data_IF_264653834940
#
_entry.id   IF_264653834940
#
_cell.length_a   1.000
_cell.length_b   1.000
_cell.length_c   1.000
_cell.angle_alpha   90.00
_cell.angle_beta   90.00
_cell.angle_gamma   90.00
#
_symmetry.space_group_name_H-M   'P 1'
#
loop_
_entity.id
_entity.type
_entity.pdbx_description
1 polymer ?
#
# COMPACT_ATOMS: atom_id res chain seq x y z
N UNK A 1 -21.52 -5.99 -18.26
CA UNK A 1 -22.66 -7.02 -18.07
C UNK A 1 -22.07 -7.45 -16.29
N UNK A 2 -23.08 -6.79 -15.16
CA UNK A 2 -22.31 -7.75 -13.60
C UNK A 2 -23.45 -8.34 -13.86
N UNK A 3 -22.78 -10.06 -14.16
CA UNK A 3 -23.30 -10.88 -13.16
C UNK A 3 -23.66 -10.95 -12.07
N UNK A 4 -25.64 -11.21 -11.85
CA UNK A 4 -25.88 -10.88 -10.00
C UNK A 4 -26.10 -12.32 -10.18
N UNK A 5 -25.59 -12.65 -9.48
CA UNK A 5 -25.82 -14.31 -8.62
C UNK A 5 -26.76 -14.07 -8.14
N UNK A 6 -27.82 -15.30 -7.63
CA UNK A 6 -28.80 -14.97 -6.87
C UNK A 6 -28.19 -15.18 -5.50
N UNK A 7 -28.70 -14.38 -4.61
CA UNK A 7 -28.42 -14.11 -3.49
C UNK A 7 -28.82 -14.71 -2.50
N UNK A 8 -29.37 -16.18 -2.69
CA UNK A 8 -29.95 -17.49 -1.71
C UNK A 8 -28.78 -18.53 -2.28
N UNK A 9 -27.83 -18.42 -3.36
CA UNK A 9 -27.19 -19.05 -3.12
C UNK A 9 -25.88 -18.76 -3.00
N UNK A 10 -25.31 -17.76 -2.20
CA UNK A 10 -24.10 -17.29 -1.60
C UNK A 10 -24.47 -17.56 -0.07
N UNK A 11 -23.47 -18.07 0.09
CA UNK A 11 -22.46 -17.98 1.38
C UNK A 11 -22.99 -16.65 2.10
N UNK A 12 -23.51 -16.56 3.25
CA UNK A 12 -23.46 -15.47 4.34
C UNK A 12 -22.20 -15.55 4.85
N UNK A 13 -21.72 -14.43 5.30
CA UNK A 13 -20.32 -14.07 6.12
C UNK A 13 -21.01 -13.22 7.39
N UNK A 14 -20.25 -13.60 8.68
CA UNK A 14 -20.39 -12.73 9.54
C UNK A 14 -18.68 -11.89 10.08
N UNK A 15 -18.40 -10.59 11.11
CA UNK A 15 -17.33 -10.37 11.39
C UNK A 15 -17.02 -11.51 11.96
N UNK A 16 -15.56 -11.79 12.13
CA UNK A 16 -14.55 -12.35 13.05
C UNK A 16 -14.78 -14.08 12.64
N UNK A 17 -15.69 -14.56 11.93
CA UNK A 17 -15.89 -15.35 11.59
C UNK A 17 -15.06 -16.11 10.21
N UNK A 18 -13.89 -17.32 10.38
CA UNK A 18 -13.21 -17.89 9.73
C UNK A 18 -13.34 -18.99 9.22
N UNK A 19 -13.07 -19.26 8.40
CA UNK A 19 -12.35 -21.14 7.72
C UNK A 19 -11.34 -21.00 9.30
N UNK A 20 -10.70 -22.90 9.10
CA UNK A 20 -9.16 -22.25 9.27
C UNK A 20 -8.29 -22.08 8.95
N UNK A 21 -8.34 -21.95 7.19
CA UNK A 21 -7.55 -21.81 6.24
C UNK A 21 -7.38 -20.22 6.25
N UNK A 22 -8.34 -19.84 6.36
CA UNK A 22 -8.75 -18.29 6.39
C UNK A 22 -7.94 -17.65 7.39
N UNK A 23 -8.16 -18.31 8.54
CA UNK A 23 -7.65 -17.40 9.73
C UNK A 23 -6.41 -17.83 9.81
N UNK A 24 -5.36 -19.07 9.86
CA UNK A 24 -4.60 -18.54 9.19
C UNK A 24 -3.55 -18.32 8.11
N UNK A 25 -4.28 -17.67 7.29
CA UNK A 25 -4.00 -17.30 6.13
C UNK A 25 -3.58 -15.34 6.79
N UNK A 26 -4.78 -14.89 7.57
CA UNK A 26 -5.15 -13.79 8.64
C UNK A 26 -3.86 -13.63 9.19
N UNK A 27 -3.59 -14.62 10.12
CA UNK A 27 -2.46 -14.22 10.89
C UNK A 27 -0.76 -14.58 10.37
N UNK A 28 -0.45 -15.18 9.40
CA UNK A 28 0.37 -14.80 8.18
C UNK A 28 0.55 -13.19 8.51
N UNK A 29 -0.12 -12.81 7.74
CA UNK A 29 -0.07 -11.46 7.21
C UNK A 29 0.10 -10.79 8.25
N UNK A 30 -0.87 -10.83 9.61
CA UNK A 30 -0.50 -10.18 10.06
C UNK A 30 0.77 -10.40 11.06
N UNK A 31 1.57 -11.34 10.61
CA UNK A 31 3.15 -11.88 11.20
C UNK A 31 4.10 -11.44 10.47
N UNK A 32 3.59 -10.41 8.91
CA UNK A 32 4.24 -9.72 7.88
C UNK A 32 5.21 -11.45 7.23
N UNK A 33 4.38 -12.53 7.18
CA UNK A 33 4.94 -13.73 6.83
C UNK A 33 4.11 -13.41 5.08
N UNK A 34 4.22 -12.63 4.43
CA UNK A 34 3.40 -12.35 3.21
C UNK A 34 4.00 -12.53 2.03
N UNK A 35 4.37 -13.26 0.45
CA UNK A 35 4.90 -13.10 -0.58
C UNK A 35 5.07 -12.02 -1.02
N UNK A 36 5.74 -11.39 -1.54
CA UNK A 36 6.25 -10.15 -2.42
C UNK A 36 5.03 -10.32 -3.75
N UNK A 37 4.20 -9.33 -4.13
CA UNK A 37 3.36 -9.22 -5.76
C UNK A 37 4.19 -9.42 -6.62
N UNK A 38 5.25 -9.16 -6.47
CA UNK A 38 6.36 -9.35 -7.78
C UNK A 38 7.67 -9.80 -7.70
N UNK A 39 7.86 -11.45 -7.21
CA UNK A 39 8.90 -12.13 -7.80
C UNK A 39 9.91 -11.62 -6.30
N UNK A 40 9.52 -11.50 -5.35
CA UNK A 40 10.14 -11.23 -4.58
C UNK A 40 11.32 -9.89 -4.25
N UNK A 41 11.23 -9.45 -5.32
CA UNK A 41 12.63 -8.04 -4.96
C UNK A 41 12.12 -6.99 -4.76
N UNK A 42 13.05 -6.50 -3.69
CA UNK A 42 12.66 -5.05 -2.96
C UNK A 42 12.27 -4.33 -4.18
N UNK A 43 11.11 -3.10 -3.47
CA UNK A 43 10.95 -2.07 -4.74
C UNK A 43 12.07 -1.05 -4.71
N UNK A 44 12.60 -0.99 -6.06
CA UNK A 44 13.42 0.25 -6.49
C UNK A 44 12.82 1.50 -5.82
N UNK A 45 13.89 2.24 -5.08
CA UNK A 45 13.61 3.15 -4.65
C UNK A 45 13.65 3.83 -5.38
N UNK A 46 13.40 5.59 -5.77
CA UNK A 46 12.91 5.99 -6.82
C UNK A 46 14.75 7.19 -6.61
N UNK A 47 15.31 7.45 -7.75
CA UNK A 47 16.28 8.08 -8.54
C UNK A 47 16.32 9.51 -7.70
N UNK A 48 16.99 9.76 -6.85
CA UNK A 48 17.07 10.85 -6.20
C UNK A 48 18.63 12.45 -7.29
N UNK A 49 18.09 11.17 -8.77
CA UNK A 49 18.89 12.33 -9.54
C UNK A 49 17.88 13.88 -9.61
N UNK A 50 18.61 14.77 -9.40
CA UNK A 50 18.22 16.07 -9.17
C UNK A 50 16.80 16.42 -10.38
N UNK A 51 17.63 15.73 -11.64
CA UNK A 51 16.51 15.98 -13.03
C UNK A 51 14.96 15.32 -13.00
N UNK A 52 15.34 14.26 -12.09
CA UNK A 52 13.94 12.75 -12.16
C UNK A 52 13.10 13.96 -11.01
N UNK A 53 13.81 14.25 -9.84
CA UNK A 53 13.37 14.70 -8.43
C UNK A 53 12.41 15.94 -9.08
N UNK A 54 12.47 16.97 -10.06
CA UNK A 54 12.43 18.27 -10.28
C UNK A 54 11.23 17.49 -11.55
N UNK A 55 11.12 16.34 -12.57
CA UNK A 55 10.35 15.86 -13.48
C UNK A 55 8.75 15.92 -12.34
N UNK A 56 9.29 15.29 -11.46
CA UNK A 56 8.23 14.52 -10.63
C UNK A 56 7.85 16.06 -10.25
N UNK A 57 8.45 16.76 -9.48
CA UNK A 57 7.92 18.08 -8.70
C UNK A 57 6.69 18.93 -10.24
N UNK A 58 7.24 18.86 -11.38
CA UNK A 58 6.51 19.69 -12.24
C UNK A 58 5.26 18.98 -12.55
N UNK A 59 5.12 17.48 -12.26
CA UNK A 59 3.87 17.09 -12.34
C UNK A 59 2.36 17.35 -11.48
N UNK A 60 3.07 17.72 -10.40
CA UNK A 60 2.05 18.10 -9.18
C UNK A 60 2.14 19.90 -8.76
N UNK A 61 3.34 20.18 -9.08
CA UNK A 61 3.55 21.53 -8.44
C UNK A 61 4.52 21.99 -9.13
N UNK A 62 4.26 22.81 -10.50
CA UNK A 62 5.27 23.18 -11.51
C UNK A 62 5.76 24.26 -11.12
N UNK A 63 5.21 25.17 -10.08
CA UNK A 63 5.32 26.69 -10.50
C UNK A 63 6.04 27.20 -9.16
N UNK A 64 6.32 26.00 -8.41
CA UNK A 64 6.86 26.22 -6.76
C UNK A 64 8.34 26.45 -7.22
N UNK A 65 9.12 27.56 -7.30
CA UNK A 65 10.35 27.60 -6.89
C UNK A 65 11.35 26.46 -6.12
N UNK A 66 10.47 26.18 -4.81
CA UNK A 66 11.32 25.70 -4.11
C UNK A 66 11.91 24.30 -4.45
N UNK A 67 10.97 23.88 -5.32
CA UNK A 67 11.51 22.22 -6.12
C UNK A 67 11.66 22.06 -7.21
N UNK A 68 11.69 23.11 -7.95
CA UNK A 68 12.21 23.09 -9.36
C UNK A 68 13.01 24.07 -9.47
N UNK A 69 13.57 24.94 -8.67
CA UNK A 69 15.06 25.62 -8.98
C UNK A 69 16.00 25.82 -7.76
N UNK A 70 16.68 24.72 -8.41
CA UNK A 70 18.18 24.94 -7.47
C UNK A 70 19.03 26.15 -7.10
N UNK A 71 19.06 27.33 -7.58
CA UNK A 71 19.47 28.60 -7.03
C UNK A 71 18.18 28.99 -5.95
N UNK A 72 17.18 29.25 -6.46
CA UNK A 72 16.23 29.74 -5.21
C UNK A 72 16.29 28.70 -3.85
N UNK A 73 16.43 27.21 -4.30
CA UNK A 73 16.10 26.70 -3.11
C UNK A 73 17.36 26.75 -2.08
N UNK A 74 18.76 27.28 -2.65
CA UNK A 74 19.98 27.19 -1.95
C UNK A 74 19.78 28.17 -0.92
N UNK A 75 18.88 29.67 -1.30
CA UNK A 75 18.85 30.49 -0.62
C UNK A 75 17.87 30.25 0.66
N UNK A 76 16.96 29.14 0.63
CA UNK A 76 15.96 28.91 1.63
C UNK A 76 16.92 28.35 2.82
N UNK A 77 16.34 27.86 3.95
CA UNK A 77 16.52 27.43 5.07
C UNK A 77 16.68 26.24 5.03
N UNK A 78 16.49 25.54 3.46
CA UNK A 78 16.83 23.97 3.06
C UNK A 78 18.13 24.10 2.50
N UNK A 79 19.09 25.20 2.18
CA UNK A 79 20.23 24.57 1.86
C UNK A 79 20.55 24.25 0.06
N UNK A 80 19.38 23.60 0.03
CA UNK A 80 19.47 22.46 -1.72
C UNK A 80 17.99 22.43 -1.52
N UNK A 81 17.87 21.88 -2.72
CA UNK A 81 16.80 21.80 -3.52
C UNK A 81 15.77 19.84 -2.68
N UNK A 82 14.72 20.21 -1.95
CA UNK A 82 14.13 19.16 -1.47
C UNK A 82 13.43 18.56 -2.39
N UNK A 83 13.24 17.31 -2.08
CA UNK A 83 12.13 16.57 -3.35
C UNK A 83 10.53 17.25 -2.59
N UNK A 84 9.65 17.48 -3.33
CA UNK A 84 8.39 17.42 -2.96
C UNK A 84 7.82 16.16 -2.23
N UNK A 85 6.91 16.46 -1.13
CA UNK A 85 6.37 15.41 -0.19
C UNK A 85 5.66 14.29 -1.36
N UNK A 86 5.23 13.25 -1.33
CA UNK A 86 5.09 12.15 -1.55
C UNK A 86 5.96 11.64 -2.70
N UNK A 87 7.24 12.03 -2.99
CA UNK A 87 8.09 11.53 -3.78
C UNK A 87 8.72 10.02 -3.50
N UNK A 88 9.24 10.08 -2.37
CA UNK A 88 8.94 8.52 -1.92
C UNK A 88 8.59 7.57 -1.19
N UNK A 89 6.92 8.12 -1.41
CA UNK A 89 5.77 7.14 -1.37
C UNK A 89 5.56 6.45 -2.97
N UNK A 90 5.92 7.04 -3.70
CA UNK A 90 5.69 6.41 -5.05
C UNK A 90 5.96 4.89 -5.58
N UNK A 91 6.86 4.66 -4.74
CA UNK A 91 7.97 3.42 -5.16
C UNK A 91 7.54 2.44 -3.67
N UNK A 92 6.64 2.58 -2.74
CA UNK A 92 6.68 1.67 -1.89
C UNK A 92 5.78 0.62 -2.57
N UNK A 93 5.84 -0.49 -3.12
CA UNK A 93 5.17 -1.46 -3.40
C UNK A 93 4.34 -1.99 -2.78
N UNK A 94 3.22 -2.39 -3.37
CA UNK A 94 2.21 -3.57 -2.62
C UNK A 94 2.60 -5.01 -2.43
N UNK A 95 2.78 -5.05 -1.01
CA UNK A 95 2.66 -6.37 -0.58
C UNK A 95 1.36 -7.17 0.08
N UNK A 96 0.65 -7.56 -1.13
CA UNK A 96 -0.26 -8.38 -1.10
C UNK A 96 0.16 -9.69 -0.76
N UNK A 97 -0.23 -10.47 0.03
CA UNK A 97 0.21 -11.74 0.21
C UNK A 97 -1.10 -12.48 -1.06
N UNK A 98 -0.21 -13.30 -2.31
CA UNK A 98 -1.08 -13.89 -2.90
C UNK A 98 -2.01 -14.89 -2.56
N UNK A 99 -1.65 -15.50 -1.38
CA UNK A 99 -2.56 -16.24 -0.60
C UNK A 99 -3.71 -15.79 0.08
N UNK A 100 -4.03 -14.86 0.12
CA UNK A 100 -5.35 -14.27 0.50
C UNK A 100 -6.24 -14.12 -0.27
N UNK A 101 -5.57 -13.13 -1.74
CA UNK A 101 -6.73 -13.76 -3.02
C UNK A 101 -6.96 -15.09 -3.03
N UNK A 102 -6.26 -15.87 -3.30
CA UNK A 102 -6.87 -17.20 -3.60
C UNK A 102 -7.72 -17.56 -2.17
N UNK A 103 -7.43 -17.92 -0.68
CA UNK A 103 -8.36 -17.87 -0.07
C UNK A 103 -9.71 -17.48 -0.59
N UNK A 104 -10.15 -16.11 -1.13
CA UNK A 104 -10.88 -15.50 -1.17
C UNK A 104 -12.21 -16.28 -1.89
N UNK A 105 -11.44 -17.15 -3.05
CA UNK A 105 -12.53 -17.37 -4.05
C UNK A 105 -11.82 -18.86 -4.71
N UNK A 106 -12.50 -20.06 -4.94
CA UNK A 106 -12.84 -21.29 -5.20
C UNK A 106 -12.45 -21.04 -6.76
N UNK A 107 -12.69 -20.16 -7.25
CA UNK A 107 -12.28 -20.17 -8.85
C UNK A 107 -11.41 -19.25 -9.22
N UNK A 108 -10.26 -19.01 -8.29
CA UNK A 108 -9.22 -18.26 -8.38
C UNK A 108 -9.07 -16.71 -8.72
N UNK A 109 -10.40 -16.11 -8.67
CA UNK A 109 -10.21 -14.74 -9.17
C UNK A 109 -10.27 -14.02 -7.73
N UNK A 110 -9.24 -13.26 -7.43
CA UNK A 110 -9.22 -12.05 -6.89
C UNK A 110 -9.58 -10.97 -7.42
N UNK A 111 -10.89 -10.00 -6.47
CA UNK A 111 -11.70 -8.98 -6.64
C UNK A 111 -10.62 -7.74 -6.06
N UNK A 112 -9.57 -7.54 -6.40
CA UNK A 112 -9.12 -6.06 -5.44
C UNK A 112 -10.51 -4.94 -5.69
N UNK A 113 -10.50 -4.40 -4.68
CA UNK A 113 -11.91 -3.59 -4.85
C UNK A 113 -11.14 -2.26 -5.41
N UNK A 114 -12.01 -1.54 -6.61
CA UNK A 114 -11.67 -0.33 -7.19
C UNK A 114 -11.23 0.62 -6.00
N UNK A 115 -10.20 0.95 -5.48
CA UNK A 115 -9.40 1.68 -4.62
C UNK A 115 -8.90 1.28 -3.43
N UNK A 116 -7.72 1.87 -3.35
CA UNK A 116 -6.55 1.95 -2.45
C UNK A 116 -6.90 3.24 -1.37
N UNK A 117 -6.97 3.27 0.05
CA UNK A 117 -6.25 4.53 0.47
C UNK A 117 -4.74 4.65 0.90
N UNK A 118 -4.30 5.68 0.62
CA UNK A 118 -2.98 5.51 1.72
C UNK A 118 -2.66 6.98 2.15
N UNK A 119 -1.84 6.77 3.14
CA UNK A 119 -1.34 8.11 4.42
C UNK A 119 0.32 8.16 4.36
N UNK A 120 1.05 9.10 3.95
CA UNK A 120 2.29 8.90 4.24
C UNK A 120 2.34 9.88 5.02
N UNK A 121 3.43 10.48 6.17
CA UNK A 121 3.96 10.81 7.24
C UNK A 121 5.06 10.89 6.65
N UNK A 122 5.43 12.59 7.21
CA UNK A 122 6.93 12.85 6.27
C UNK A 122 7.52 13.29 7.52
N UNK A 123 9.08 12.61 7.84
CA UNK A 123 9.82 13.31 9.32
C UNK A 123 11.21 13.84 8.53
N UNK A 124 11.87 13.92 7.45
CA UNK A 124 13.10 14.60 6.94
C UNK A 124 12.68 15.00 5.67
N UNK A 125 13.46 16.02 4.78
CA UNK A 125 13.59 16.63 3.78
C UNK A 125 14.65 15.41 3.09
N UNK A 126 13.91 15.37 1.54
CA UNK A 126 14.48 14.26 1.08
C UNK A 126 15.45 15.49 -0.03
N UNK A 127 17.35 15.09 -0.65
CA UNK A 127 17.28 16.02 -0.83
C UNK A 127 18.19 14.84 -2.29
N UNK A 128 18.42 15.64 -3.71
CA UNK A 128 19.57 15.19 -4.45
C UNK A 128 20.90 14.02 -4.21
N UNK A 129 20.84 12.91 -4.26
CA UNK A 129 21.77 12.24 -4.00
C UNK A 129 21.74 11.07 -3.05
N UNK A 130 20.71 11.40 -2.30
CA UNK A 130 20.18 10.74 -1.09
C UNK A 130 19.61 8.69 -1.64
N UNK A 131 20.31 8.10 -0.49
CA UNK A 131 19.55 6.69 -0.74
C UNK A 131 18.93 6.18 0.19
N UNK A 132 17.82 5.38 -0.10
CA UNK A 132 17.32 4.82 0.94
C UNK A 132 17.07 3.25 0.55
N UNK A 133 16.51 2.37 1.99
CA UNK A 133 16.34 1.73 2.59
C UNK A 133 14.66 1.64 3.11
N UNK A 134 13.89 0.71 2.88
CA UNK A 134 13.02 0.39 3.31
C UNK A 134 12.73 -0.65 4.09
N UNK A 135 11.94 -0.72 5.75
CA UNK A 135 11.53 -1.69 6.26
C UNK A 135 9.82 -1.75 6.53
N UNK A 136 9.44 -3.10 6.48
CA UNK A 136 7.87 -2.80 6.85
C UNK A 136 7.78 -2.80 7.99
N UNK A 137 6.66 -2.14 8.63
CA UNK A 137 7.21 -1.91 9.98
C UNK A 137 5.82 -1.99 10.59
N UNK A 138 4.29 -2.57 9.95
CA UNK A 138 3.47 -3.08 10.29
C UNK A 138 2.68 -3.50 9.48
N UNK A 139 1.67 -4.90 9.89
CA UNK A 139 0.83 -5.66 9.02
C UNK A 139 -0.69 -5.92 9.73
N UNK A 140 -1.59 -5.57 9.12
CA UNK A 140 -2.68 -5.69 9.85
C UNK A 140 -4.15 -6.49 9.11
N UNK A 141 -4.97 -7.47 9.19
CA UNK A 141 -5.99 -7.21 8.45
C UNK A 141 -7.51 -6.99 9.75
N UNK A 142 -8.05 -6.08 9.16
CA UNK A 142 -9.52 -5.16 9.50
C UNK A 142 -10.48 -6.33 8.71
N UNK A 143 -11.57 -6.66 9.31
CA UNK A 143 -12.73 -7.33 9.16
C UNK A 143 -13.61 -5.80 9.16
N UNK A 144 -14.20 -5.82 8.11
CA UNK A 144 -15.42 -4.59 8.35
C UNK A 144 -16.83 -5.34 7.45
N UNK A 145 -16.76 -6.50 7.12
CA UNK A 145 -18.00 -7.24 7.51
C UNK A 145 -19.25 -6.77 8.35
N UNK A 146 -20.57 -6.26 7.46
CA UNK A 146 -21.42 -6.14 8.18
C UNK A 146 -22.11 -6.68 9.69
N UNK A 147 -21.90 -6.39 10.49
CA UNK A 147 -22.73 -7.36 11.57
C UNK A 147 -24.31 -8.33 11.28
N UNK A 148 -25.04 -7.78 10.40
CA UNK A 148 -26.14 -8.54 10.22
C UNK A 148 -26.60 -9.80 9.32
N UNK A 149 -24.81 -10.01 8.98
CA UNK A 149 -24.13 -10.69 7.73
C UNK A 149 -24.74 -10.21 6.66
N UNK A 150 -23.82 -10.86 5.86
CA UNK A 150 -23.82 -10.43 4.65
C UNK A 150 -23.22 -11.40 3.17
N UNK A 151 -23.91 -11.37 2.20
CA UNK A 151 -23.17 -12.13 1.12
C UNK A 151 -21.70 -11.64 0.74
N UNK A 152 -21.43 -10.80 0.96
CA UNK A 152 -19.91 -10.26 1.22
C UNK A 152 -19.37 -10.12 2.61
N UNK A 153 -18.19 -10.83 2.28
CA UNK A 153 -17.38 -10.55 3.24
C UNK A 153 -16.24 -9.42 2.77
N UNK A 154 -16.10 -8.36 3.75
CA UNK A 154 -15.58 -6.99 3.43
C UNK A 154 -14.52 -6.58 4.21
N UNK A 155 -12.95 -7.04 3.77
CA UNK A 155 -11.68 -7.20 4.52
C UNK A 155 -10.97 -6.01 4.61
N UNK A 156 -10.46 -5.15 5.23
CA UNK A 156 -9.34 -4.07 4.90
C UNK A 156 -7.62 -4.55 5.37
N UNK A 157 -6.94 -4.81 3.76
CA UNK A 157 -5.68 -5.03 4.66
C UNK A 157 -4.62 -3.81 5.09
N UNK A 158 -3.91 -4.11 5.80
CA UNK A 158 -3.07 -2.91 6.04
C UNK A 158 -1.59 -2.78 5.85
N UNK A 159 -0.88 -2.16 5.19
CA UNK A 159 0.82 -2.35 5.73
C UNK A 159 1.38 -0.98 5.80
N UNK A 160 2.12 -1.00 6.70
CA UNK A 160 3.14 0.40 7.07
C UNK A 160 4.63 -0.13 6.37
N UNK A 161 5.00 0.62 6.21
CA UNK A 161 6.94 0.52 5.05
C UNK A 161 7.20 1.83 5.60
N UNK A 162 8.43 2.00 6.30
CA UNK A 162 9.28 3.11 6.70
C UNK A 162 10.51 3.02 5.53
N UNK A 163 10.98 4.04 5.59
CA UNK A 163 11.50 4.85 4.19
C UNK A 163 13.02 5.56 5.29
N UNK A 164 14.08 4.79 5.43
CA UNK A 164 15.04 5.77 5.83
C UNK A 164 16.03 5.72 4.95
N UNK A 165 16.96 7.30 4.90
CA UNK A 165 17.64 7.52 4.45
C UNK A 165 19.67 6.87 4.69
N UNK A 166 20.05 7.12 4.20
CA UNK A 166 21.57 6.37 4.15
C UNK A 166 22.28 6.97 5.58
N UNK A 167 21.72 7.68 6.45
CA UNK A 167 21.95 8.06 7.59
C UNK A 167 21.03 6.99 8.58
N UNK A 168 20.70 6.49 8.12
CA UNK A 168 19.54 5.92 9.11
C UNK A 168 18.09 6.75 10.11
N UNK A 169 18.33 7.82 9.23
CA UNK A 169 16.72 8.70 9.84
C UNK A 169 15.65 8.24 9.01
N UNK A 170 14.70 8.30 9.30
CA UNK A 170 13.34 8.03 9.31
C UNK A 170 13.21 9.10 8.38
N UNK A 171 12.46 8.81 7.07
CA UNK A 171 12.32 10.06 6.30
C UNK A 171 10.63 9.90 6.10
N UNK A 172 10.27 9.57 5.96
CA UNK A 172 9.07 8.70 5.94
C UNK A 172 8.16 7.32 6.23
N UNK A 173 7.05 7.20 6.43
CA UNK A 173 6.13 6.05 6.92
C UNK A 173 4.89 6.48 6.12
N UNK A 174 4.77 4.79 5.22
CA UNK A 174 3.90 5.16 4.16
C UNK A 174 2.67 3.85 4.75
N UNK A 175 1.65 4.06 5.32
CA UNK A 175 0.57 3.56 5.08
C UNK A 175 -0.09 2.99 4.39
N UNK A 176 -0.19 2.02 3.45
CA UNK A 176 -1.15 1.93 2.73
C UNK A 176 -2.51 0.64 3.20
N UNK A 177 -3.95 0.92 2.89
CA UNK A 177 -4.88 0.47 2.87
C UNK A 177 -5.61 0.04 1.92
N UNK A 178 -6.01 -0.95 1.63
CA UNK A 178 -6.81 -1.84 0.16
C UNK A 178 -8.04 -2.61 0.60
N UNK A 179 -9.15 -2.56 0.32
CA UNK A 179 -10.26 -3.07 0.49
C UNK A 179 -10.14 -4.59 -0.07
N UNK A 180 -10.89 -5.91 0.46
CA UNK A 180 -11.07 -6.61 -0.32
C UNK A 180 -12.74 -7.29 -0.32
N UNK A 181 -13.31 -7.35 -1.22
CA UNK A 181 -14.61 -7.97 -1.23
C UNK A 181 -14.50 -9.79 -1.52
N UNK A 182 -15.35 -10.77 -0.51
CA UNK A 182 -15.28 -12.22 -1.19
C UNK A 182 -16.58 -12.09 -1.28
N UNK A 183 -17.21 -12.62 -2.32
CA UNK A 183 -18.32 -13.70 -2.49
C UNK A 183 -18.05 -15.06 -2.56
N UNK A 184 -18.92 -15.68 -1.97
CA UNK A 184 -18.83 -17.31 -2.10
C UNK A 184 -20.04 -18.22 -2.05
N UNK A 185 -20.16 -18.94 -3.55
CA UNK A 185 -21.23 -20.05 -3.91
C UNK A 185 -21.29 -20.81 -2.67
N UNK A 186 -22.42 -21.13 -1.98
CA UNK A 186 -23.16 -22.43 -1.38
C UNK A 186 -22.61 -23.55 -2.15
N UNK A 187 -23.00 -23.38 -3.30
CA UNK A 187 -22.44 -24.84 -4.16
C UNK A 187 -21.41 -24.80 -4.93
N UNK A 188 -20.22 -25.80 -4.31
CA UNK A 188 -19.11 -25.59 -4.80
C UNK A 188 -19.12 -25.73 -5.94
#
# INVERSE_FOLDING_TARGET
MTMRFPEEKMEIFYPGVYTPEEQAAIDRYNRGETGRMFGGKAPAMPSTDLWVMQLYARCWDRWNPLFNDPEYAKKTVWGNLPAIPGYVSTETRYNVPPELGYLIRPDGTAFLGDGYDHTDAFFAPVFPGDSFRTEDSGWQVVDVTPKEGSVKRLMIFICCTDVYNQKDQLVARCTRRWPEQLMRSKDP
#
